data_IF_440640743598
#
_entry.id   IF_440640743598
#
_cell.length_a   1.000
_cell.length_b   1.000
_cell.length_c   1.000
_cell.angle_alpha   90.00
_cell.angle_beta   90.00
_cell.angle_gamma   90.00
#
_symmetry.space_group_name_H-M   'P 1'
#
loop_
_entity.id
_entity.type
_entity.pdbx_description
1 polymer ?
#
# COMPACT_ATOMS: atom_id res chain seq x y z
N UNK A 1 42.86 23.72 7.97
CA UNK A 1 43.10 25.45 7.78
C UNK A 1 42.82 25.76 6.55
N UNK A 2 42.80 26.82 6.04
CA UNK A 2 40.99 27.06 5.75
C UNK A 2 41.60 28.33 4.55
N UNK A 3 40.49 28.09 3.65
CA UNK A 3 40.41 29.47 3.13
C UNK A 3 39.07 29.21 2.40
N UNK A 4 38.03 31.00 2.68
CA UNK A 4 37.18 31.58 2.37
C UNK A 4 35.84 31.06 1.13
N UNK A 5 34.86 31.24 1.53
CA UNK A 5 33.66 31.78 0.75
C UNK A 5 32.96 31.18 0.60
N UNK A 6 31.63 31.04 1.15
CA UNK A 6 30.08 30.36 1.27
C UNK A 6 29.90 29.32 1.90
N UNK A 7 29.56 29.53 3.41
CA UNK A 7 28.67 28.31 4.29
C UNK A 7 27.47 28.00 3.21
N UNK A 8 27.17 27.32 2.16
CA UNK A 8 25.41 26.78 2.32
C UNK A 8 25.92 25.49 3.55
N UNK A 9 25.35 25.79 4.45
CA UNK A 9 25.60 24.98 5.84
C UNK A 9 25.58 23.80 5.69
N UNK A 10 26.60 23.20 6.11
CA UNK A 10 27.01 21.99 5.95
C UNK A 10 26.23 21.84 7.36
N UNK A 11 24.79 21.04 7.13
CA UNK A 11 24.11 20.86 8.12
C UNK A 11 24.45 19.18 8.64
N UNK A 12 24.85 19.29 9.95
CA UNK A 12 25.76 17.92 10.47
C UNK A 12 24.25 17.19 10.72
N UNK A 13 23.65 16.11 9.71
CA UNK A 13 22.87 15.55 9.71
C UNK A 13 23.30 14.27 10.80
N UNK A 14 22.59 14.06 11.64
CA UNK A 14 22.81 12.70 12.44
C UNK A 14 23.47 11.03 11.86
N UNK A 15 23.28 11.32 10.52
CA UNK A 15 24.08 10.24 9.68
C UNK A 15 24.47 10.54 8.56
N UNK A 16 25.25 9.64 7.99
CA UNK A 16 25.67 9.74 6.32
C UNK A 16 24.66 9.57 5.51
N UNK A 17 23.53 8.78 5.89
CA UNK A 17 22.20 8.99 5.05
C UNK A 17 21.84 9.98 5.09
N UNK A 18 21.56 10.78 6.01
CA UNK A 18 20.76 12.37 6.08
C UNK A 18 21.72 13.32 5.05
N UNK A 19 22.79 12.99 5.12
CA UNK A 19 23.99 14.27 4.42
C UNK A 19 23.88 13.82 3.00
N UNK A 20 23.47 12.10 2.54
CA UNK A 20 23.26 11.78 1.09
C UNK A 20 21.97 12.45 0.60
N UNK A 21 20.45 12.45 1.41
CA UNK A 21 19.27 13.08 0.60
C UNK A 21 19.28 14.69 0.86
N UNK A 22 19.90 15.13 1.81
CA UNK A 22 19.96 16.39 1.59
C UNK A 22 20.86 17.03 0.58
N UNK A 23 22.08 16.69 0.61
CA UNK A 23 23.25 16.47 -0.82
C UNK A 23 22.67 16.15 -1.94
N UNK A 24 21.56 15.67 -2.13
CA UNK A 24 20.97 15.06 -3.69
C UNK A 24 19.94 16.26 -3.72
N UNK A 25 19.00 17.36 -2.82
CA UNK A 25 18.18 17.73 -2.64
C UNK A 25 18.80 19.46 -2.78
N UNK A 26 19.65 19.20 -2.14
CA UNK A 26 19.96 20.83 -2.59
C UNK A 26 21.37 21.09 -4.18
N UNK A 27 21.59 19.37 -5.03
CA UNK A 27 21.76 19.12 -5.87
C UNK A 27 20.89 19.48 -7.40
N UNK A 28 19.74 18.94 -6.90
CA UNK A 28 18.44 18.99 -7.52
C UNK A 28 18.22 20.43 -7.27
N UNK A 29 17.98 21.05 -6.51
CA UNK A 29 17.36 22.81 -6.82
C UNK A 29 18.90 23.39 -7.33
N UNK A 30 19.79 23.22 -6.83
CA UNK A 30 21.18 23.90 -7.88
C UNK A 30 21.16 23.88 -9.11
N UNK A 31 20.40 22.79 -9.85
CA UNK A 31 20.11 22.54 -10.89
C UNK A 31 18.89 22.92 -12.00
N UNK A 32 18.28 23.61 -11.24
CA UNK A 32 17.47 24.65 -11.97
C UNK A 32 17.65 25.78 -11.97
N UNK A 33 18.87 26.48 -11.31
CA UNK A 33 19.33 27.33 -11.71
C UNK A 33 20.13 27.81 -12.84
N UNK A 34 19.58 28.75 -13.52
CA UNK A 34 20.25 28.88 -15.00
C UNK A 34 22.04 29.18 -15.36
N UNK A 35 22.89 28.42 -16.12
CA UNK A 35 24.17 28.10 -15.71
C UNK A 35 24.50 29.48 -15.82
N UNK A 36 24.17 30.69 -16.78
CA UNK A 36 24.76 32.22 -16.25
C UNK A 36 24.52 32.55 -15.33
N UNK A 37 23.88 32.28 -14.27
CA UNK A 37 23.98 32.55 -12.95
C UNK A 37 24.20 32.01 -11.61
N UNK A 38 25.07 30.92 -12.31
CA UNK A 38 26.08 30.21 -11.62
C UNK A 38 27.30 30.65 -10.96
N UNK A 39 28.03 30.69 -10.34
CA UNK A 39 28.92 31.00 -10.34
C UNK A 39 29.80 29.37 -10.76
N UNK A 40 31.37 30.04 -11.48
CA UNK A 40 32.33 28.65 -11.63
C UNK A 40 32.36 27.24 -10.97
N UNK A 41 32.63 27.77 -9.66
CA UNK A 41 32.97 27.40 -8.52
C UNK A 41 31.68 26.38 -7.69
N UNK A 42 30.69 26.85 -8.43
CA UNK A 42 29.25 26.17 -8.51
C UNK A 42 29.23 25.33 -9.42
N UNK A 43 29.34 25.31 -10.54
CA UNK A 43 29.30 24.66 -11.41
C UNK A 43 30.01 23.26 -11.65
N UNK A 44 31.45 23.50 -11.47
CA UNK A 44 32.61 22.50 -11.15
C UNK A 44 32.03 21.47 -9.77
N UNK A 45 31.21 21.88 -9.04
CA UNK A 45 30.66 21.30 -7.77
C UNK A 45 29.69 20.46 -8.21
N UNK A 46 28.62 21.22 -9.72
CA UNK A 46 27.50 20.31 -9.51
C UNK A 46 28.09 19.14 -10.26
N UNK A 47 29.36 19.15 -11.09
CA UNK A 47 29.94 17.78 -12.06
C UNK A 47 30.29 17.27 -10.82
N UNK A 48 31.07 17.10 -9.91
CA UNK A 48 30.95 16.07 -9.05
C UNK A 48 30.28 15.12 -8.42
N UNK A 49 28.77 15.96 -8.17
CA UNK A 49 28.08 16.18 -7.03
C UNK A 49 26.90 15.04 -8.19
N UNK A 50 26.85 15.20 -9.92
CA UNK A 50 26.60 14.27 -11.01
C UNK A 50 27.07 13.09 -11.07
N UNK A 51 28.58 12.76 -10.72
CA UNK A 51 29.00 11.78 -10.92
C UNK A 51 29.05 10.94 -9.57
N UNK A 52 28.97 11.90 -8.47
CA UNK A 52 28.63 10.50 -6.97
C UNK A 52 27.32 10.30 -6.98
N UNK A 53 26.15 11.12 -7.28
CA UNK A 53 25.29 10.37 -7.54
C UNK A 53 24.60 9.35 -8.95
N UNK A 54 25.07 9.60 -9.75
CA UNK A 54 25.40 8.68 -10.66
C UNK A 54 25.57 7.05 -9.89
N UNK A 55 26.76 7.17 -9.42
CA UNK A 55 27.45 6.04 -8.35
C UNK A 55 26.13 5.34 -7.32
N UNK A 56 25.31 6.21 -6.77
CA UNK A 56 24.67 6.28 -5.46
C UNK A 56 23.06 5.43 -6.22
N UNK A 57 23.15 6.09 -7.39
CA UNK A 57 21.74 5.14 -8.03
C UNK A 57 22.35 3.30 -8.68
N UNK A 58 23.84 3.41 -8.99
CA UNK A 58 24.25 1.74 -8.72
C UNK A 58 23.40 0.99 -7.70
N UNK A 59 23.64 1.33 -6.77
CA UNK A 59 23.60 0.70 -5.32
C UNK A 59 22.41 -0.06 -5.36
N UNK A 60 22.72 -1.58 -4.63
CA UNK A 60 21.58 -2.45 -4.19
C UNK A 60 20.72 -2.21 -3.52
N UNK A 61 20.69 -1.04 -2.53
CA UNK A 61 20.04 -0.07 -1.71
C UNK A 61 19.92 1.10 -2.22
N UNK A 62 18.37 1.48 -2.51
CA UNK A 62 18.45 2.94 -3.08
C UNK A 62 16.90 3.84 -1.90
N UNK A 63 17.82 4.50 -1.32
CA UNK A 63 17.06 5.50 -0.51
C UNK A 63 15.86 6.08 -1.41
N UNK A 64 14.61 6.47 -1.17
CA UNK A 64 13.58 6.86 -2.49
C UNK A 64 14.14 8.51 -2.66
N UNK A 65 13.81 8.91 -1.51
CA UNK A 65 14.10 10.68 -1.05
C UNK A 65 15.36 10.90 -1.93
N UNK A 66 16.87 10.57 -1.40
CA UNK A 66 17.81 10.67 -2.37
C UNK A 66 18.08 10.40 -3.91
N UNK A 67 17.40 8.99 -4.20
CA UNK A 67 16.82 8.67 -5.55
C UNK A 67 16.53 9.30 -6.59
N UNK A 68 15.38 9.56 -5.88
CA UNK A 68 14.18 11.00 -6.43
C UNK A 68 15.05 12.03 -6.96
N UNK A 69 15.40 12.67 -5.96
CA UNK A 69 15.83 14.51 -5.77
C UNK A 69 17.70 14.15 -6.76
N UNK A 70 18.44 13.21 -6.97
CA UNK A 70 19.47 12.26 -7.56
C UNK A 70 19.20 12.53 -9.27
N UNK A 71 17.84 11.55 -9.26
CA UNK A 71 17.60 11.35 -10.59
C UNK A 71 17.04 12.69 -11.29
N UNK A 72 16.22 13.84 -10.40
CA UNK A 72 15.80 15.12 -11.33
C UNK A 72 17.28 15.99 -11.83
N UNK A 73 17.91 16.16 -10.50
CA UNK A 73 19.64 16.72 -10.71
C UNK A 73 20.21 16.00 -12.18
N UNK A 74 20.66 14.81 -12.21
CA UNK A 74 20.35 14.70 -13.24
C UNK A 74 20.62 14.45 -14.55
N UNK A 75 18.93 13.95 -14.82
CA UNK A 75 18.41 14.51 -16.12
C UNK A 75 18.18 15.95 -16.61
N UNK A 76 18.25 16.78 -15.68
CA UNK A 76 18.66 18.28 -15.87
C UNK A 76 19.82 19.27 -16.23
N UNK A 77 21.28 18.54 -16.31
CA UNK A 77 22.28 17.86 -15.92
C UNK A 77 22.57 17.44 -17.85
N UNK A 78 21.65 16.63 -17.80
CA UNK A 78 21.94 15.70 -19.14
C UNK A 78 23.16 14.70 -18.57
N UNK A 79 23.42 14.29 -17.90
CA UNK A 79 23.84 13.71 -16.98
C UNK A 79 23.84 12.25 -17.04
N UNK A 80 22.28 12.01 -17.00
CA UNK A 80 21.28 11.04 -17.56
C UNK A 80 20.49 11.08 -18.37
N UNK A 81 20.23 10.21 -18.88
CA UNK A 81 19.44 10.11 -20.32
C UNK A 81 17.74 9.30 -19.56
N UNK A 82 16.65 9.88 -20.63
CA UNK A 82 15.00 9.62 -19.60
C UNK A 82 15.07 7.81 -19.59
N UNK A 83 15.79 7.22 -20.44
CA UNK A 83 15.97 5.89 -20.39
C UNK A 83 16.10 5.14 -18.93
N UNK A 84 17.63 5.37 -18.98
CA UNK A 84 18.08 4.91 -17.65
C UNK A 84 17.45 5.76 -16.59
N UNK A 85 17.02 6.34 -16.25
CA UNK A 85 16.35 7.33 -15.26
C UNK A 85 14.75 6.33 -15.08
N UNK A 86 13.92 6.02 -16.48
CA UNK A 86 13.04 4.79 -16.26
C UNK A 86 13.48 4.11 -15.39
N UNK A 87 14.58 3.19 -15.47
CA UNK A 87 14.90 1.82 -14.84
C UNK A 87 15.14 2.47 -13.56
N UNK A 88 15.39 3.32 -13.19
CA UNK A 88 16.15 3.74 -11.77
C UNK A 88 14.62 3.55 -11.36
N UNK A 89 13.57 4.55 -11.76
CA UNK A 89 12.48 4.57 -11.56
C UNK A 89 11.76 3.67 -11.52
N UNK A 90 11.57 2.55 -12.53
CA UNK A 90 10.96 1.22 -12.19
C UNK A 90 11.70 0.24 -11.18
N UNK A 91 12.90 0.28 -10.75
CA UNK A 91 13.03 -0.15 -9.75
C UNK A 91 12.82 0.42 -8.09
N UNK A 92 12.17 1.67 -8.03
CA UNK A 92 12.08 2.44 -7.03
C UNK A 92 10.74 2.15 -6.74
N UNK A 93 10.02 2.03 -7.72
CA UNK A 93 8.36 2.13 -7.88
C UNK A 93 8.12 0.56 -7.04
N UNK A 94 9.13 -0.64 -7.81
CA UNK A 94 8.75 -2.10 -6.94
C UNK A 94 9.44 -2.07 -5.86
N UNK A 95 10.42 -1.45 -5.46
CA UNK A 95 10.71 -1.05 -3.99
C UNK A 95 9.53 -0.62 -2.77
N UNK A 96 8.75 0.30 -3.52
CA UNK A 96 7.62 0.91 -2.92
C UNK A 96 6.61 -0.37 -2.10
N UNK A 97 6.53 -1.18 -3.52
CA UNK A 97 5.56 -2.32 -2.98
C UNK A 97 5.85 -3.54 -2.11
N UNK A 98 6.97 -3.53 -1.99
CA UNK A 98 7.92 -4.66 -1.79
C UNK A 98 8.14 -4.93 0.02
N UNK A 99 7.98 -4.13 0.83
CA UNK A 99 8.53 -3.45 1.92
C UNK A 99 9.10 -2.45 2.53
N UNK A 100 9.95 -1.50 1.71
CA UNK A 100 10.54 -0.40 2.10
C UNK A 100 10.55 1.12 1.53
N UNK A 101 9.42 1.84 1.83
CA UNK A 101 9.19 2.99 1.79
C UNK A 101 9.42 4.36 2.48
N UNK A 102 10.60 3.95 3.00
CA UNK A 102 10.63 5.21 4.04
C UNK A 102 12.15 5.91 3.57
N UNK A 103 12.36 7.22 3.50
CA UNK A 103 13.86 7.48 3.53
C UNK A 103 14.31 7.44 5.35
N UNK A 104 15.76 7.00 5.08
CA UNK A 104 16.79 6.34 5.86
C UNK A 104 17.00 7.41 7.26
N UNK A 105 16.13 8.75 7.39
CA UNK A 105 16.87 9.71 7.96
C UNK A 105 16.03 11.04 9.26
N UNK A 106 14.66 10.70 8.73
CA UNK A 106 13.66 11.77 9.44
C UNK A 106 12.10 11.80 9.08
N UNK A 107 11.02 11.96 10.05
CA UNK A 107 10.02 11.74 10.05
C UNK A 107 8.96 10.47 9.03
N UNK A 108 7.89 10.47 10.03
CA UNK A 108 7.29 9.07 10.26
C UNK A 108 6.81 9.16 8.16
N UNK A 109 5.55 9.23 8.22
CA UNK A 109 4.72 9.14 7.08
C UNK A 109 4.59 10.48 6.35
N UNK A 110 5.38 11.69 7.03
CA UNK A 110 5.94 12.50 6.42
C UNK A 110 7.31 12.66 5.19
N UNK A 111 8.11 11.76 5.93
CA UNK A 111 9.33 11.85 4.90
C UNK A 111 8.74 10.76 3.39
N UNK A 112 7.90 9.84 3.53
CA UNK A 112 7.31 9.29 2.91
C UNK A 112 6.66 10.18 1.66
N UNK A 113 6.37 11.38 1.97
CA UNK A 113 5.50 12.37 1.32
C UNK A 113 6.39 12.98 0.11
N UNK A 114 7.51 13.27 1.01
CA UNK A 114 8.66 14.16 0.00
C UNK A 114 9.17 13.09 -0.55
N UNK A 115 9.89 11.52 -0.25
CA UNK A 115 9.92 10.92 -1.17
C UNK A 115 9.13 10.68 -2.43
N UNK A 116 8.11 10.31 -2.16
CA UNK A 116 7.19 10.33 -2.68
C UNK A 116 7.32 11.42 -4.14
N UNK A 117 7.45 12.58 -3.62
CA UNK A 117 7.53 13.93 -4.66
C UNK A 117 8.18 14.30 -5.34
N UNK A 118 10.05 13.90 -4.55
CA UNK A 118 11.14 13.86 -5.53
C UNK A 118 11.13 12.58 -6.55
N UNK A 119 10.21 11.72 -6.57
CA UNK A 119 10.01 10.45 -6.90
C UNK A 119 9.55 11.12 -8.40
N UNK A 120 8.15 11.80 -7.98
CA UNK A 120 7.00 12.10 -9.40
C UNK A 120 7.86 13.11 -9.83
N UNK A 121 8.85 14.47 -8.98
CA UNK A 121 9.34 15.34 -9.89
C UNK A 121 9.83 14.60 -11.25
N UNK A 122 11.53 13.33 -10.44
CA UNK A 122 11.80 12.96 -11.56
C UNK A 122 10.98 12.01 -12.58
N UNK A 123 9.98 11.54 -12.60
CA UNK A 123 8.63 10.87 -13.19
C UNK A 123 8.37 11.99 -14.14
N UNK A 124 7.91 12.91 -14.05
CA UNK A 124 7.55 14.12 -14.76
C UNK A 124 8.14 15.06 -15.83
N UNK A 125 9.93 14.64 -15.09
CA UNK A 125 10.57 15.35 -16.20
C UNK A 125 10.86 14.00 -17.33
N UNK A 126 11.02 13.10 -16.90
CA UNK A 126 11.16 11.27 -17.87
C UNK A 126 10.07 11.93 -18.91
N UNK A 127 8.54 11.41 -17.99
CA UNK A 127 7.66 11.46 -18.99
C UNK A 127 6.25 11.84 -18.59
N UNK A 128 6.81 13.42 -19.02
CA UNK A 128 5.73 14.25 -18.65
C UNK A 128 4.22 14.48 -19.06
N UNK A 129 3.73 13.53 -20.19
CA UNK A 129 2.97 13.03 -20.87
C UNK A 129 2.04 11.57 -20.12
N UNK A 130 3.07 10.42 -20.12
CA UNK A 130 3.26 9.32 -20.22
C UNK A 130 3.05 8.88 -18.58
N UNK A 131 2.96 7.43 -17.85
CA UNK A 131 2.83 7.30 -16.58
C UNK A 131 1.89 7.58 -15.55
N UNK A 132 0.77 7.84 -16.64
CA UNK A 132 -0.20 8.83 -15.90
C UNK A 132 -0.79 7.67 -14.55
N UNK A 133 -0.97 6.22 -14.91
CA UNK A 133 -1.20 5.40 -13.66
C UNK A 133 -0.60 5.71 -12.35
N UNK A 134 0.93 5.23 -12.64
CA UNK A 134 1.74 5.52 -11.49
C UNK A 134 1.84 6.87 -10.60
N UNK A 135 1.37 7.65 -11.77
CA UNK A 135 1.63 9.52 -10.66
C UNK A 135 0.12 9.49 -10.28
N UNK A 136 -0.58 9.12 -10.24
CA UNK A 136 -2.12 8.85 -9.78
C UNK A 136 -2.16 7.88 -8.84
N UNK A 137 -1.72 6.83 -8.62
CA UNK A 137 -1.53 6.15 -7.80
C UNK A 137 -0.77 6.32 -6.78
N UNK A 138 0.69 7.06 -6.83
CA UNK A 138 1.33 8.02 -6.43
C UNK A 138 0.92 9.06 -5.26
N UNK A 139 -0.13 9.81 -6.04
CA UNK A 139 -0.84 10.89 -5.12
C UNK A 139 -2.18 10.02 -4.37
N UNK A 140 -2.69 9.39 -5.24
CA UNK A 140 -3.81 8.78 -4.00
C UNK A 140 -3.17 8.05 -2.85
N UNK A 141 -1.96 7.31 -2.91
CA UNK A 141 -1.19 7.22 -1.96
C UNK A 141 -0.71 8.57 -0.67
N UNK A 142 -0.70 9.75 -1.17
CA UNK A 142 -0.02 10.69 -0.52
C UNK A 142 -1.33 11.45 -0.14
N UNK A 143 -2.50 11.48 -0.42
CA UNK A 143 -3.84 11.58 -0.07
C UNK A 143 -4.79 10.80 1.10
N UNK A 144 -4.50 9.69 0.63
CA UNK A 144 -4.49 8.38 2.10
C UNK A 144 -4.02 8.44 3.35
N UNK A 145 -2.67 9.60 3.32
CA UNK A 145 -2.09 9.41 4.34
C UNK A 145 -2.16 11.05 4.95
N UNK A 146 -2.97 11.45 4.41
CA UNK A 146 -3.54 12.66 4.92
C UNK A 146 -4.48 12.84 6.99
N UNK A 147 -4.08 12.91 7.45
CA UNK A 147 -4.91 12.80 9.08
C UNK A 147 -5.93 13.55 8.57
N UNK A 148 -6.69 13.55 9.74
CA UNK A 148 -7.99 14.18 10.21
C UNK A 148 -7.37 16.04 10.41
N UNK A 149 -8.08 16.68 9.09
CA UNK A 149 -8.16 18.10 9.20
C UNK A 149 -6.66 18.82 8.31
N UNK A 150 -6.75 17.96 7.23
CA UNK A 150 -5.31 18.26 6.06
C UNK A 150 -4.17 18.66 6.20
N UNK A 151 -3.71 18.50 6.63
CA UNK A 151 -2.18 18.71 7.43
C UNK A 151 -1.79 17.17 6.57
N UNK A 152 -0.51 17.02 6.46
CA UNK A 152 0.53 15.95 5.81
C UNK A 152 1.32 15.67 7.28
N UNK A 153 1.26 15.38 8.60
CA UNK A 153 2.22 14.98 9.64
C UNK A 153 2.80 16.54 10.22
N UNK A 154 3.58 16.94 8.83
CA UNK A 154 4.17 18.68 9.43
C UNK A 154 4.16 19.49 8.34
N UNK A 155 4.65 21.10 8.69
CA UNK A 155 4.37 21.93 7.52
C UNK A 155 4.96 21.01 6.20
N UNK A 156 6.52 20.77 6.03
CA UNK A 156 7.15 20.21 5.03
C UNK A 156 6.51 19.38 4.37
N UNK A 157 5.92 18.08 4.79
CA UNK A 157 4.98 16.73 4.40
C UNK A 157 4.12 17.51 3.98
N UNK A 158 3.10 18.58 4.58
CA UNK A 158 1.73 19.32 3.79
C UNK A 158 2.30 19.79 2.39
N UNK A 159 3.36 20.93 2.68
CA UNK A 159 3.79 22.08 1.42
C UNK A 159 4.48 20.78 0.45
N UNK A 160 4.73 19.42 0.78
CA UNK A 160 5.38 18.85 -0.39
C UNK A 160 4.09 17.59 -0.95
N UNK A 161 3.27 17.42 -0.14
CA UNK A 161 1.82 16.45 -0.63
C UNK A 161 1.04 18.02 -1.53
N UNK A 162 1.41 19.29 -1.28
CA UNK A 162 0.37 20.37 -2.21
C UNK A 162 1.63 20.54 -3.80
N UNK A 163 2.38 20.70 -3.72
CA UNK A 163 3.43 20.01 -4.48
C UNK A 163 3.42 19.20 -5.15
N UNK A 164 3.15 18.02 -4.80
CA UNK A 164 2.92 16.63 -5.77
C UNK A 164 1.33 16.34 -6.40
N UNK A 165 0.33 17.94 -5.67
CA UNK A 165 -0.75 17.69 -6.71
C UNK A 165 -0.46 18.44 -7.68
N UNK A 166 0.22 19.61 -7.76
CA UNK A 166 0.29 20.59 -9.37
C UNK A 166 1.52 19.90 -9.76
N UNK A 167 2.27 18.97 -9.39
CA UNK A 167 3.02 18.56 -10.39
C UNK A 167 2.50 17.34 -11.34
N UNK A 168 1.70 16.69 -10.68
CA UNK A 168 0.86 15.33 -11.37
C UNK A 168 -0.46 16.62 -12.73
N UNK A 169 -1.06 17.79 -11.89
CA UNK A 169 -2.26 18.41 -12.24
C UNK A 169 -3.52 17.76 -12.12
N UNK A 170 -4.40 18.27 -12.65
CA UNK A 170 -5.54 18.07 -12.64
C UNK A 170 -5.94 17.07 -13.91
N UNK A 171 -6.86 16.47 -13.17
CA UNK A 171 -7.61 15.12 -13.39
C UNK A 171 -7.89 15.38 -14.86
N UNK A 172 -8.30 14.64 -16.27
CA UNK A 172 -8.85 15.33 -17.55
C UNK A 172 -10.36 15.10 -16.65
N UNK A 173 -11.36 16.16 -17.68
CA UNK A 173 -12.71 15.90 -17.20
C UNK A 173 -13.54 14.35 -17.00
N UNK A 174 -14.32 14.10 -16.36
CA UNK A 174 -14.44 12.60 -16.21
C UNK A 174 -15.88 12.92 -16.77
N UNK A 175 -15.76 11.46 -17.55
CA UNK A 175 -17.18 11.11 -18.56
C UNK A 175 -17.78 9.61 -18.50
N UNK A 176 -18.55 9.70 -18.02
CA UNK A 176 -19.39 8.65 -17.79
C UNK A 176 -18.52 7.81 -18.66
N UNK A 177 -18.35 5.89 -17.84
CA UNK A 177 -17.53 5.00 -18.63
C UNK A 177 -18.06 3.53 -17.97
N UNK A 178 -17.31 2.99 -18.98
CA UNK A 178 -17.95 1.22 -18.56
C UNK A 178 -16.52 0.77 -18.29
N UNK A 179 -16.09 0.14 -16.85
CA UNK A 179 -15.20 -0.88 -16.61
C UNK A 179 -15.53 -2.45 -16.56
N UNK A 180 -14.82 -3.06 -17.83
CA UNK A 180 -15.44 -4.71 -17.85
C UNK A 180 -14.43 -4.99 -17.23
N UNK A 181 -14.45 -5.69 -16.19
CA UNK A 181 -13.82 -7.41 -15.79
C UNK A 181 -13.49 -8.52 -16.43
N UNK A 182 -12.88 -9.06 -16.85
CA UNK A 182 -12.99 -10.64 -17.45
C UNK A 182 -11.77 -11.32 -17.04
N UNK A 183 -12.26 -12.78 -16.98
CA UNK A 183 -12.07 -13.99 -16.62
C UNK A 183 -11.88 -14.91 -18.02
N UNK A 184 -10.93 -14.59 -18.61
CA UNK A 184 -10.47 -16.11 -20.06
C UNK A 184 -11.47 -15.59 -21.16
N UNK A 185 -11.60 -13.82 -21.35
CA UNK A 185 -12.50 -13.45 -21.88
C UNK A 185 -14.07 -13.77 -21.49
N UNK A 186 -14.70 -13.97 -20.53
CA UNK A 186 -15.73 -13.85 -19.76
C UNK A 186 -16.10 -12.80 -19.27
N UNK A 187 -17.21 -12.20 -19.42
CA UNK A 187 -17.42 -10.93 -18.75
C UNK A 187 -17.66 -11.64 -17.02
N UNK A 188 -16.80 -11.42 -16.24
CA UNK A 188 -16.95 -11.58 -14.53
C UNK A 188 -18.17 -10.05 -13.70
N UNK A 189 -17.67 -8.85 -14.44
CA UNK A 189 -18.28 -7.76 -13.63
C UNK A 189 -18.21 -6.66 -14.98
N UNK A 190 -19.79 -6.34 -15.31
CA UNK A 190 -19.85 -4.45 -15.85
C UNK A 190 -20.14 -3.82 -14.83
N UNK A 191 -20.12 -2.33 -14.87
CA UNK A 191 -19.88 -1.17 -13.91
C UNK A 191 -19.63 -0.40 -14.91
N UNK A 192 -21.03 0.25 -14.51
CA UNK A 192 -20.75 2.17 -15.03
C UNK A 192 -20.92 2.68 -13.83
N UNK A 193 -18.82 3.96 -14.30
CA UNK A 193 -18.78 4.70 -13.51
C UNK A 193 -18.77 6.02 -13.81
N UNK A 194 -19.95 6.98 -13.20
CA UNK A 194 -20.97 7.75 -13.19
C UNK A 194 -19.82 9.07 -12.22
N UNK A 195 -19.53 9.94 -13.59
CA UNK A 195 -18.59 11.02 -13.34
C UNK A 195 -19.21 12.35 -12.14
N UNK A 196 -20.72 12.11 -12.01
CA UNK A 196 -21.47 12.87 -11.04
C UNK A 196 -21.31 12.02 -9.26
N UNK A 197 -21.00 10.82 -9.45
CA UNK A 197 -20.86 10.04 -8.52
C UNK A 197 -19.72 8.90 -8.53
N UNK A 198 -18.48 9.50 -8.79
CA UNK A 198 -17.44 8.52 -8.90
C UNK A 198 -17.03 7.18 -7.66
N UNK A 199 -17.58 8.00 -6.93
CA UNK A 199 -17.13 7.03 -5.73
C UNK A 199 -18.17 5.83 -5.14
N UNK A 200 -19.39 6.16 -5.34
CA UNK A 200 -20.34 5.26 -4.74
C UNK A 200 -20.97 4.60 -6.01
N UNK A 201 -20.64 4.67 -7.65
CA UNK A 201 -20.47 4.09 -8.62
C UNK A 201 -19.24 3.31 -9.21
N UNK A 202 -18.33 3.42 -8.21
CA UNK A 202 -17.12 2.82 -8.22
C UNK A 202 -16.68 2.01 -7.19
N UNK A 203 -17.75 1.89 -5.78
CA UNK A 203 -17.71 1.04 -4.93
C UNK A 203 -17.47 -0.33 -5.05
N UNK A 204 -18.26 -0.85 -6.29
CA UNK A 204 -18.53 -2.34 -5.97
C UNK A 204 -16.95 -2.65 -7.22
N UNK A 205 -16.29 -2.05 -7.40
CA UNK A 205 -14.56 -2.41 -7.99
C UNK A 205 -13.96 -2.64 -7.48
N UNK A 206 -13.91 -1.83 -5.60
CA UNK A 206 -12.82 -1.63 -5.22
C UNK A 206 -12.33 -3.22 -4.80
N UNK A 207 -13.57 -4.37 -4.91
CA UNK A 207 -13.01 -5.90 -5.00
C UNK A 207 -13.89 -6.29 -5.40
N UNK A 208 -13.35 -6.98 -6.25
CA UNK A 208 -14.08 -8.02 -7.38
C UNK A 208 -13.43 -9.85 -7.39
N UNK A 209 -13.97 -10.42 -6.06
CA UNK A 209 -13.88 -11.60 -6.37
C UNK A 209 -13.65 -12.60 -7.52
N UNK A 210 -12.37 -13.21 -7.75
CA UNK A 210 -12.93 -13.84 -8.96
C UNK A 210 -13.37 -15.06 -8.88
N UNK A 211 -13.47 -15.85 -7.48
CA UNK A 211 -14.36 -16.66 -6.90
C UNK A 211 -14.19 -18.19 -7.81
N UNK A 212 -14.81 -18.90 -7.79
CA UNK A 212 -15.37 -20.40 -8.22
C UNK A 212 -14.97 -20.62 -9.22
N UNK A 213 -15.08 -19.22 -10.50
CA UNK A 213 -14.40 -19.10 -11.87
C UNK A 213 -13.03 -19.57 -11.77
N UNK A 214 -12.38 -19.34 -10.66
CA UNK A 214 -10.76 -19.59 -10.81
C UNK A 214 -10.54 -21.04 -10.78
N UNK A 215 -10.59 -22.27 -11.43
CA UNK A 215 -10.41 -23.33 -11.72
C UNK A 215 -8.60 -23.59 -11.53
N UNK A 216 -8.09 -24.80 -11.20
CA UNK A 216 -6.66 -24.84 -11.40
C UNK A 216 -6.14 -24.58 -12.57
N UNK A 217 -5.31 -23.80 -13.02
CA UNK A 217 -4.77 -23.38 -14.52
C UNK A 217 -3.96 -22.09 -14.36
N UNK A 218 -3.56 -21.91 -15.53
CA UNK A 218 -3.34 -20.24 -16.17
C UNK A 218 -4.50 -19.92 -16.56
N UNK A 219 -5.09 -18.87 -16.08
CA UNK A 219 -5.62 -18.02 -16.06
C UNK A 219 -5.54 -16.63 -16.37
N UNK A 220 -6.59 -15.59 -17.42
CA UNK A 220 -6.17 -14.21 -17.62
C UNK A 220 -7.35 -14.00 -17.43
N UNK A 221 -6.95 -12.28 -16.28
CA UNK A 221 -8.03 -11.35 -16.10
C UNK A 221 -7.70 -10.60 -17.10
N UNK A 222 -8.74 -10.07 -17.76
CA UNK A 222 -8.47 -8.34 -18.14
C UNK A 222 -9.58 -7.47 -17.51
N UNK A 223 -8.79 -5.93 -18.22
CA UNK A 223 -9.61 -4.82 -17.19
C UNK A 223 -9.86 -4.26 -18.90
N UNK A 224 -11.23 -3.96 -19.06
CA UNK A 224 -11.27 -3.15 -20.12
C UNK A 224 -12.22 -1.54 -19.56
N UNK A 225 -11.54 -0.52 -19.53
CA UNK A 225 -12.40 0.56 -19.10
C UNK A 225 -12.09 1.76 -20.25
N UNK A 226 -13.64 2.08 -20.62
CA UNK A 226 -13.67 2.74 -21.69
C UNK A 226 -13.13 4.75 -21.46
N UNK A 227 -13.62 5.20 -20.15
CA UNK A 227 -12.99 6.42 -19.80
C UNK A 227 -12.24 6.92 -19.51
N UNK A 228 -12.14 8.28 -19.58
CA UNK A 228 -10.91 9.79 -19.91
C UNK A 228 -9.79 9.17 -18.76
N UNK A 229 -9.64 8.68 -18.00
CA UNK A 229 -8.50 7.71 -16.97
C UNK A 229 -8.29 6.63 -16.98
N UNK A 230 -7.56 6.62 -16.45
CA UNK A 230 -6.41 5.15 -16.34
C UNK A 230 -6.75 4.29 -15.30
N UNK A 231 -7.56 3.29 -15.29
CA UNK A 231 -8.33 2.53 -13.38
C UNK A 231 -6.94 2.04 -12.96
N UNK A 232 -6.44 1.99 -11.91
CA UNK A 232 -5.27 1.37 -11.27
C UNK A 232 -5.83 0.07 -10.79
N UNK A 233 -5.41 -1.46 -10.57
CA UNK A 233 -5.80 -2.49 -10.78
C UNK A 233 -4.64 -3.62 -10.29
N UNK A 234 -4.61 -4.12 -9.03
CA UNK A 234 -4.22 -4.75 -9.03
C UNK A 234 -4.41 -6.32 -8.55
N UNK A 235 -4.10 -7.31 -8.90
CA UNK A 235 -4.11 -8.55 -8.92
C UNK A 235 -3.87 -9.79 -7.13
N UNK A 236 -4.47 -9.77 -6.46
CA UNK A 236 -3.87 -9.83 -5.08
C UNK A 236 -3.92 -11.14 -5.07
N UNK A 237 -3.23 -12.06 -4.86
CA UNK A 237 -3.46 -13.65 -4.40
C UNK A 237 -3.25 -13.92 -3.06
N UNK A 238 -4.24 -14.78 -2.82
CA UNK A 238 -4.21 -15.32 -1.23
C UNK A 238 -4.23 -16.88 -1.84
N UNK A 239 -2.83 -17.40 -0.93
CA UNK A 239 -2.79 -18.99 -1.33
C UNK A 239 -2.68 -19.64 -0.05
N UNK A 240 -3.50 -20.52 0.56
CA UNK A 240 -3.39 -21.44 1.57
C UNK A 240 -2.83 -22.47 1.17
N UNK A 241 -1.50 -22.81 1.58
CA UNK A 241 -1.01 -23.91 1.40
C UNK A 241 -1.59 -25.08 3.01
N UNK A 242 -1.91 -26.25 2.26
CA UNK A 242 -2.28 -27.04 2.99
C UNK A 242 -1.44 -27.87 3.34
N UNK A 243 -0.76 -27.27 4.67
CA UNK A 243 -0.04 -28.14 5.82
C UNK A 243 -0.20 -28.83 6.62
N UNK A 244 0.17 -29.93 6.97
CA UNK A 244 -0.68 -30.81 8.18
C UNK A 244 0.47 -30.07 9.14
N UNK A 245 -0.35 -29.14 9.80
CA UNK A 245 -0.11 -28.52 10.98
C UNK A 245 -0.12 -29.38 12.04
N UNK A 246 0.83 -29.75 12.10
CA UNK A 246 1.24 -31.10 12.99
C UNK A 246 1.18 -29.69 14.29
N UNK A 247 0.52 -30.25 15.37
CA UNK A 247 -0.41 -29.94 16.23
C UNK A 247 1.09 -29.10 17.44
N UNK A 248 2.69 -29.88 16.75
CA UNK A 248 3.89 -28.98 17.04
C UNK A 248 4.25 -28.18 16.62
N UNK A 249 4.16 -27.84 15.40
CA UNK A 249 4.60 -26.61 14.64
C UNK A 249 3.70 -25.70 14.90
N UNK A 250 2.93 -25.59 15.39
CA UNK A 250 1.91 -24.37 15.62
C UNK A 250 2.08 -24.42 17.35
N UNK A 251 2.79 -24.50 17.94
CA UNK A 251 3.45 -24.65 19.64
C UNK A 251 1.96 -25.02 20.33
N UNK A 252 1.01 -26.41 19.68
CA UNK A 252 -0.09 -26.78 20.78
C UNK A 252 -1.24 -25.91 20.73
N UNK A 253 -1.41 -24.93 19.19
CA UNK A 253 -2.32 -24.29 19.52
C UNK A 253 -3.12 -24.90 18.07
N UNK A 254 -4.76 -24.83 18.76
CA UNK A 254 -6.05 -24.94 17.72
C UNK A 254 -6.81 -24.30 16.78
N UNK A 255 -6.96 -24.39 15.94
CA UNK A 255 -8.63 -23.19 15.27
C UNK A 255 -9.12 -23.97 14.83
N UNK A 256 -10.51 -23.72 14.64
CA UNK A 256 -11.60 -23.95 14.25
C UNK A 256 -12.44 -22.45 13.57
N UNK A 257 -12.58 -22.55 12.48
CA UNK A 257 -14.15 -21.48 12.20
C UNK A 257 -15.55 -22.14 11.52
N UNK A 258 -16.54 -21.40 11.73
CA UNK A 258 -17.71 -21.82 10.93
C UNK A 258 -18.51 -20.69 11.23
N UNK A 259 -19.61 -20.61 9.89
CA UNK A 259 -20.26 -19.94 9.18
C UNK A 259 -21.83 -20.82 9.10
N UNK A 260 -23.02 -19.96 8.98
CA UNK A 260 -24.41 -20.56 8.11
C UNK A 260 -24.49 -20.16 6.91
N UNK A 261 -24.23 -21.43 6.15
CA UNK A 261 -24.57 -21.62 4.45
C UNK A 261 -25.55 -20.55 3.70
N UNK A 262 -26.69 -20.89 4.04
CA UNK A 262 -27.72 -20.08 3.59
C UNK A 262 -28.11 -18.38 3.92
N UNK A 263 -27.60 -17.28 3.56
CA UNK A 263 -28.08 -16.08 4.26
C UNK A 263 -28.79 -15.21 2.92
N UNK A 264 -28.97 -14.09 3.42
CA UNK A 264 -29.94 -12.83 2.29
C UNK A 264 -28.86 -11.74 2.78
N UNK A 265 -29.31 -10.76 1.62
CA UNK A 265 -28.78 -9.56 1.90
C UNK A 265 -29.54 -8.63 2.84
N UNK A 266 -28.54 -7.39 3.30
CA UNK A 266 -29.13 -7.30 4.82
C UNK A 266 -28.84 -7.68 5.86
N UNK A 267 -28.54 -9.52 5.97
CA UNK A 267 -28.83 -10.08 6.94
C UNK A 267 -27.57 -9.85 8.03
N UNK A 268 -27.49 -9.77 9.15
CA UNK A 268 -26.37 -9.74 10.26
C UNK A 268 -26.09 -11.67 10.47
N UNK A 269 -24.99 -11.89 10.16
CA UNK A 269 -24.70 -13.64 9.98
C UNK A 269 -23.52 -13.60 11.32
N UNK A 270 -22.86 -14.30 11.91
CA UNK A 270 -21.84 -14.66 12.51
C UNK A 270 -21.08 -15.40 12.40
N UNK A 271 -19.72 -15.23 11.98
CA UNK A 271 -18.62 -16.40 11.65
C UNK A 271 -17.90 -16.65 13.09
N UNK A 272 -18.22 -17.46 13.41
CA UNK A 272 -18.12 -18.10 15.08
C UNK A 272 -16.57 -19.00 14.79
N UNK A 273 -15.53 -18.33 15.39
CA UNK A 273 -14.03 -18.50 15.67
C UNK A 273 -13.88 -19.06 17.02
N UNK A 274 -13.42 -20.53 17.01
CA UNK A 274 -12.72 -21.66 18.40
C UNK A 274 -10.96 -21.98 18.46
N UNK A 275 -10.53 -20.89 19.31
CA UNK A 275 -9.13 -21.30 19.01
C UNK A 275 -8.74 -21.73 21.01
N UNK A 276 -8.00 -22.60 20.31
CA UNK A 276 -6.90 -23.40 21.68
C UNK A 276 -6.14 -23.40 22.26
N UNK A 277 -5.13 -22.89 23.03
CA UNK A 277 -4.00 -23.34 23.28
C UNK A 277 -2.95 -22.68 24.32
N UNK A 278 -1.92 -23.00 25.12
CA UNK A 278 -1.16 -22.61 25.93
C UNK A 278 -0.78 -21.05 26.21
N UNK A 279 -0.64 -20.40 24.36
CA UNK A 279 -0.16 -19.67 24.07
C UNK A 279 -0.88 -18.29 22.98
N UNK A 280 -2.19 -18.87 23.72
CA UNK A 280 -3.36 -18.04 22.69
C UNK A 280 -3.11 -16.68 23.00
N UNK A 281 -3.04 -16.35 24.25
CA UNK A 281 -2.79 -14.96 24.93
C UNK A 281 -1.99 -13.89 24.03
N UNK A 282 -2.14 -13.08 23.38
CA UNK A 282 -1.76 -12.30 22.44
C UNK A 282 -1.01 -12.65 21.25
N UNK A 283 -1.93 -13.52 20.38
CA UNK A 283 -2.00 -14.20 19.35
C UNK A 283 -2.78 -13.17 18.84
N UNK A 284 -2.75 -12.94 17.34
CA UNK A 284 -3.72 -12.08 16.28
C UNK A 284 -4.82 -13.39 15.13
N UNK A 285 -5.91 -13.25 15.61
CA UNK A 285 -6.65 -13.47 14.32
C UNK A 285 -6.65 -13.10 13.24
N UNK A 286 -6.88 -13.04 12.02
CA UNK A 286 -6.77 -11.72 10.66
C UNK A 286 -7.82 -12.94 10.18
N UNK A 287 -8.65 -11.96 10.05
CA UNK A 287 -10.16 -12.27 8.72
C UNK A 287 -9.87 -12.05 7.73
N UNK A 288 -9.84 -12.72 6.43
CA UNK A 288 -9.67 -12.30 5.02
C UNK A 288 -11.02 -11.40 4.65
N UNK A 289 -11.01 -10.68 3.66
CA UNK A 289 -12.19 -10.49 2.95
C UNK A 289 -12.74 -11.51 2.59
N UNK A 290 -14.44 -10.95 2.18
CA UNK A 290 -15.16 -12.36 1.68
C UNK A 290 -15.65 -11.85 0.10
N UNK A 291 -16.04 -10.47 -0.20
CA UNK A 291 -16.13 -9.95 -1.19
C UNK A 291 -17.84 -9.55 -0.87
N UNK A 292 -18.82 -10.67 -0.34
CA UNK A 292 -20.00 -10.91 0.38
C UNK A 292 -20.31 -10.55 1.59
N UNK A 293 -19.70 -10.16 2.56
CA UNK A 293 -19.82 -10.46 4.27
C UNK A 293 -18.36 -8.98 4.52
N UNK A 294 -19.01 -8.27 5.21
CA UNK A 294 -18.49 -7.12 5.68
C UNK A 294 -18.42 -7.36 7.39
N UNK A 295 -17.52 -6.81 8.04
CA UNK A 295 -17.27 -7.13 9.12
C UNK A 295 -18.26 -6.14 10.39
N UNK A 296 -19.29 -5.98 11.19
CA UNK A 296 -19.65 -4.86 11.57
C UNK A 296 -18.79 -4.48 12.78
N UNK A 297 -17.60 -3.70 12.64
CA UNK A 297 -17.15 -2.81 13.76
C UNK A 297 -17.65 -2.44 14.50
N UNK A 298 -18.61 -2.14 14.50
CA UNK A 298 -19.85 -1.10 15.59
C UNK A 298 -20.10 -2.21 16.89
N UNK A 299 -20.37 -3.66 16.17
CA UNK A 299 -20.88 -4.69 16.99
C UNK A 299 -19.42 -5.39 17.45
N UNK A 300 -17.94 -5.13 17.02
CA UNK A 300 -16.76 -5.65 17.44
C UNK A 300 -16.32 -4.80 18.34
N UNK A 301 -15.97 -3.25 18.38
CA UNK A 301 -16.07 -2.85 19.33
C UNK A 301 -15.84 -2.83 20.76
N UNK A 302 -17.70 -3.01 20.61
CA UNK A 302 -18.36 -3.15 22.08
C UNK A 302 -17.73 -4.48 22.62
N UNK A 303 -16.70 -5.20 22.01
CA UNK A 303 -16.45 -6.79 22.65
C UNK A 303 -14.79 -6.38 22.88
N UNK A 304 -14.37 -5.19 22.46
CA UNK A 304 -13.10 -4.90 22.99
C UNK A 304 -12.53 -4.24 24.48
N UNK A 305 -11.43 -4.75 25.22
CA UNK A 305 -11.73 -4.34 26.24
C UNK A 305 -11.34 -5.18 27.51
N UNK A 306 -11.65 -4.46 29.08
CA UNK A 306 -11.42 -4.76 30.49
C UNK A 306 -12.08 -5.86 30.59
N UNK A 307 -11.80 -7.30 30.55
CA UNK A 307 -12.53 -8.21 30.91
C UNK A 307 -12.98 -9.22 29.84
N UNK A 308 -12.88 -8.82 28.33
CA UNK A 308 -12.65 -9.59 27.50
C UNK A 308 -11.75 -10.30 26.83
N UNK A 309 -12.21 -11.06 25.87
CA UNK A 309 -11.68 -11.97 25.18
C UNK A 309 -10.58 -11.70 24.00
N UNK A 310 -10.45 -10.56 23.47
CA UNK A 310 -10.44 -9.66 22.00
C UNK A 310 -9.48 -8.38 23.28
N UNK A 311 -8.70 -8.47 22.94
CA UNK A 311 -7.50 -7.00 23.11
C UNK A 311 -7.70 -6.02 22.36
N UNK A 312 -7.60 -5.94 21.40
CA UNK A 312 -7.55 -4.97 19.80
C UNK A 312 -8.16 -5.64 18.84
N UNK A 313 -9.13 -5.01 18.00
CA UNK A 313 -9.44 -4.93 16.59
C UNK A 313 -9.24 -3.71 15.59
N UNK A 314 -8.11 -4.34 14.73
CA UNK A 314 -7.60 -3.15 14.10
C UNK A 314 -8.25 -3.97 12.82
N UNK A 315 -8.92 -2.93 11.62
CA UNK A 315 -8.84 -2.98 10.27
C UNK A 315 -7.14 -2.72 9.42
N UNK A 316 -7.71 -3.71 8.43
CA UNK A 316 -6.21 -3.85 7.57
C UNK A 316 -6.39 -3.84 6.45
N UNK A 317 -5.34 -3.56 5.35
CA UNK A 317 -5.59 -3.70 4.03
C UNK A 317 -5.88 -5.18 3.41
N UNK A 318 -6.25 -6.04 4.16
CA UNK A 318 -6.33 -7.77 3.99
C UNK A 318 -7.00 -8.14 4.46
N UNK A 319 -8.51 -7.18 4.88
CA UNK A 319 -9.57 -7.59 6.03
C UNK A 319 -9.51 -6.73 7.02
N UNK A 320 -9.64 -7.87 8.87
CA UNK A 320 -9.57 -7.75 9.54
C UNK A 320 -8.87 -8.52 10.72
N UNK A 321 -7.80 -7.81 11.52
CA UNK A 321 -7.13 -8.55 12.53
C UNK A 321 -8.10 -8.16 14.34
N UNK A 322 -7.53 -9.09 15.23
CA UNK A 322 -8.10 -8.95 16.26
C UNK A 322 -7.06 -9.58 17.51
N UNK A 323 -6.72 -9.03 18.18
CA UNK A 323 -5.09 -9.36 19.17
C UNK A 323 -6.31 -10.24 19.99
N UNK A 324 -6.27 -11.57 20.40
CA UNK A 324 -6.50 -12.14 21.57
C UNK A 324 -5.73 -11.42 23.16
N UNK A 325 -6.50 -11.30 23.80
CA UNK A 325 -6.18 -11.25 25.01
C UNK A 325 -5.05 -11.85 25.61
N UNK A 326 -4.06 -11.23 27.04
CA UNK A 326 -2.69 -11.82 27.13
C UNK A 326 -3.07 -12.99 27.87
N UNK A 327 -4.00 -13.09 28.76
CA UNK A 327 -4.08 -14.40 29.64
C UNK A 327 -5.43 -15.42 29.10
N UNK A 328 -5.89 -15.42 28.19
CA UNK A 328 -6.73 -16.17 27.30
C UNK A 328 -6.06 -17.34 26.79
N UNK A 329 -6.15 -18.94 27.17
CA UNK A 329 -5.89 -20.04 26.47
C UNK A 329 -6.92 -20.64 25.73
N UNK A 330 -8.35 -20.30 25.74
CA UNK A 330 -9.52 -20.91 25.03
C UNK A 330 -10.19 -19.63 24.90
N UNK A 331 -10.33 -19.45 23.11
CA UNK A 331 -11.39 -18.40 22.79
C UNK A 331 -12.01 -19.26 21.61
N UNK A 332 -13.69 -18.55 22.17
CA UNK A 332 -14.88 -18.68 21.52
C UNK A 332 -15.16 -16.83 21.01
N UNK A 333 -15.05 -16.78 19.73
CA UNK A 333 -15.59 -15.35 19.47
C UNK A 333 -16.60 -15.52 18.37
N UNK A 334 -17.59 -15.08 18.74
CA UNK A 334 -18.41 -14.45 17.16
C UNK A 334 -18.38 -12.96 16.82
N UNK A 335 -17.81 -13.49 15.14
CA UNK A 335 -17.65 -12.01 14.59
C UNK A 335 -19.05 -11.77 13.67
N UNK A 336 -19.64 -11.11 14.26
CA UNK A 336 -20.54 -10.19 13.69
C UNK A 336 -20.55 -9.72 11.78
N UNK A 337 -20.47 -9.82 11.08
CA UNK A 337 -20.86 -9.75 9.78
C UNK A 337 -21.96 -9.37 9.61
N UNK A 338 -22.41 -8.23 8.64
CA UNK A 338 -23.48 -7.66 7.68
C UNK A 338 -23.61 -8.26 6.17
N UNK A 339 -24.53 -9.14 5.76
CA UNK A 339 -24.20 -9.50 4.21
C UNK A 339 -24.62 -8.53 2.97
N UNK A 340 -23.45 -8.14 2.15
CA UNK A 340 -23.95 -6.14 1.72
C UNK A 340 -24.01 -6.89 0.29
N UNK A 341 -23.82 -8.25 -0.32
CA UNK A 341 -24.53 -8.53 -1.74
C UNK A 341 -24.52 -9.95 -2.23
N UNK A 342 -25.53 -9.95 -3.22
CA UNK A 342 -26.05 -11.29 -3.26
C UNK A 342 -24.50 -12.00 -4.35
N UNK A 343 -24.57 -13.71 -4.41
CA UNK A 343 -23.53 -13.99 -5.32
C UNK A 343 -23.51 -15.68 -4.20
N UNK A 344 -22.77 -16.31 -5.03
CA UNK A 344 -22.19 -17.85 -4.43
C UNK A 344 -20.28 -17.13 -4.39
N UNK A 345 -20.13 -17.19 -3.09
CA UNK A 345 -18.57 -16.87 -2.88
C UNK A 345 -17.90 -18.18 -1.47
N UNK A 346 -17.09 -17.88 -1.05
CA UNK A 346 -17.16 -18.20 0.75
C UNK A 346 -16.60 -17.46 1.94
N UNK A 347 -17.05 -18.10 3.17
CA UNK A 347 -16.76 -17.22 4.38
C UNK A 347 -15.42 -17.19 3.99
N UNK A 348 -15.37 -15.59 5.23
CA UNK A 348 -14.31 -15.17 5.43
C UNK A 348 -12.61 -16.38 5.67
N UNK A 349 -11.77 -16.85 5.53
CA UNK A 349 -10.72 -17.19 5.96
C UNK A 349 -10.25 -16.93 6.86
N UNK A 350 -9.73 -17.87 8.02
CA UNK A 350 -9.14 -17.44 9.03
C UNK A 350 -7.94 -18.01 9.68
N UNK A 351 -6.75 -16.87 9.66
CA UNK A 351 -5.84 -17.25 10.26
C UNK A 351 -5.33 -16.99 11.58
N UNK A 352 -4.84 -18.32 12.20
CA UNK A 352 -4.16 -17.70 14.00
C UNK A 352 -3.15 -17.04 13.88
N UNK A 353 -2.16 -16.81 13.94
CA UNK A 353 -0.81 -15.84 14.02
C UNK A 353 -0.51 -16.22 15.46
N UNK A 354 0.82 -17.32 15.84
CA UNK A 354 0.83 -16.55 17.15
C UNK A 354 1.62 -15.74 17.57
N UNK A 355 1.66 -15.60 18.78
CA UNK A 355 2.65 -14.28 19.31
C UNK A 355 4.07 -14.94 19.02
N UNK A 356 4.71 -14.17 18.20
CA UNK A 356 5.99 -14.73 17.69
C UNK A 356 7.43 -14.13 19.22
N UNK A 357 7.74 -15.18 19.42
CA UNK A 357 8.97 -15.57 19.90
C UNK A 357 10.28 -15.60 19.62
N UNK A 358 11.13 -15.91 19.95
CA UNK A 358 12.87 -15.96 18.73
C UNK A 358 12.67 -17.16 17.88
N UNK A 359 11.59 -17.61 17.77
CA UNK A 359 11.51 -18.69 16.52
C UNK A 359 10.18 -18.26 15.91
N UNK A 360 10.35 -18.19 14.26
CA UNK A 360 9.07 -18.29 13.25
C UNK A 360 8.04 -19.24 13.77
N UNK A 361 7.11 -18.97 13.90
CA UNK A 361 5.62 -19.69 14.11
C UNK A 361 5.02 -19.93 13.06
N UNK A 362 4.67 -21.06 12.32
CA UNK A 362 3.98 -20.79 11.06
C UNK A 362 2.24 -20.66 11.40
N UNK A 363 1.58 -19.74 10.87
CA UNK A 363 0.37 -19.28 11.29
C UNK A 363 -0.74 -21.10 10.92
N UNK A 364 -1.80 -20.80 11.89
CA UNK A 364 -2.91 -21.96 11.39
C UNK A 364 -3.88 -21.13 10.38
N UNK A 365 -4.31 -21.60 9.27
CA UNK A 365 -5.29 -21.41 8.67
C UNK A 365 -6.50 -22.35 8.37
N UNK A 366 -7.49 -21.87 8.50
CA UNK A 366 -9.02 -22.15 7.96
C UNK A 366 -10.24 -21.56 7.66
N UNK A 367 -10.51 -22.54 6.09
CA UNK A 367 -11.54 -22.39 5.72
C UNK A 367 -12.50 -22.82 6.56
N UNK A 368 -13.93 -21.86 6.37
CA UNK A 368 -15.12 -22.23 7.03
C UNK A 368 -16.16 -22.89 5.76
N UNK A 369 -15.83 -22.22 4.29
CA UNK A 369 -16.45 -22.89 3.64
C UNK A 369 -17.37 -22.07 2.68
N UNK A 370 -17.89 -23.05 1.89
CA UNK A 370 -18.74 -22.29 0.86
C UNK A 370 -19.82 -21.46 1.62
N UNK A 371 -20.44 -20.84 0.68
CA UNK A 371 -21.51 -19.42 1.52
C UNK A 371 -22.16 -18.89 0.03
N UNK A 372 -23.47 -19.32 0.57
CA UNK A 372 -24.52 -18.69 -1.10
C UNK A 372 -25.53 -17.27 -0.28
N UNK A 373 -25.67 -16.76 -0.91
CA UNK A 373 -26.02 -15.42 -0.47
C UNK A 373 -27.59 -15.07 -1.39
N UNK A 374 -28.37 -15.21 -1.33
CA UNK A 374 -29.43 -15.01 -2.09
C UNK A 374 -30.13 -13.24 -2.15
N UNK A 375 -30.72 -13.28 -3.12
CA UNK A 375 -31.67 -11.94 -3.44
C UNK A 375 -33.05 -12.08 -2.23
N UNK A 376 -33.96 -11.39 -2.37
CA UNK A 376 -34.84 -11.27 -1.64
C UNK A 376 -36.07 -12.17 -2.23
#
# INVERSE_FOLDING_TARGET
VPAEGWAIGWWEGSSAAVHEGLTAEIFDILTRVPAPLLAPKVEERLDRLAKHHAQVLEGDRLDPQTAGHALAGLLRRGAMTKAEARLVIERLLAARDGDHWEPTWFHAYGGRVDATLAVLQALQLVDPTGAQVDKRDALAWILATRPTWGDWHHAAGTAAALRALSVVGAAPEAAPATLVVELDGKPLRRLTVDPDDPVGSTLAAQHIDLGESLGPGTHRVSIDYDGTLQPVATVVTQTATPGKAAVHAAGGLSLRAAGRGDTRVDQSVTLVVHAKGKRLGGATLLISPSGLLEPDLGALGRRVGRGGSIAAVEPTPHGLALTVAPDVDELTVGIPLVVEREGSGRWPTVALVPRSGRRKATPLVVDPGALEVRGE
#
